data_IF_156113690441
#
_entry.id   IF_156113690441
#
_cell.length_a   1.000
_cell.length_b   1.000
_cell.length_c   1.000
_cell.angle_alpha   90.00
_cell.angle_beta   90.00
_cell.angle_gamma   90.00
#
_symmetry.space_group_name_H-M   'P 1'
#
loop_
_entity.id
_entity.type
_entity.pdbx_description
1 polymer ?
#
# COMPACT_ATOMS: atom_id res chain seq x y z
N UNK A 1 46.21 16.07 50.40
CA UNK A 1 45.56 15.60 48.90
C UNK A 1 46.95 15.46 48.35
N UNK A 2 47.11 13.98 47.81
CA UNK A 2 48.14 13.85 47.36
C UNK A 2 48.20 13.15 45.59
N UNK A 3 49.31 13.65 45.27
CA UNK A 3 49.04 13.76 43.38
C UNK A 3 47.92 12.55 42.90
N UNK A 4 48.28 11.12 43.70
CA UNK A 4 47.32 10.30 43.12
C UNK A 4 45.93 10.28 43.05
N UNK A 5 45.52 11.26 44.78
CA UNK A 5 43.88 11.68 44.75
C UNK A 5 43.47 12.11 43.94
N UNK A 6 44.08 13.23 43.10
CA UNK A 6 43.98 14.09 41.64
C UNK A 6 43.29 13.09 40.72
N UNK A 7 44.50 12.38 40.86
CA UNK A 7 44.37 11.32 39.31
C UNK A 7 43.23 10.13 39.34
N UNK A 8 42.53 9.52 40.45
CA UNK A 8 41.94 8.99 40.93
C UNK A 8 40.40 9.87 40.15
N UNK A 9 40.26 11.16 41.01
CA UNK A 9 39.14 11.87 40.66
C UNK A 9 38.94 12.61 39.53
N UNK A 10 40.19 12.84 38.76
CA UNK A 10 39.97 12.94 37.15
C UNK A 10 39.56 11.96 36.18
N UNK A 11 39.86 10.40 36.46
CA UNK A 11 39.47 8.99 36.08
C UNK A 11 38.07 8.94 36.27
N UNK A 12 37.77 9.10 37.71
CA UNK A 12 36.22 8.84 37.99
C UNK A 12 35.19 9.94 37.29
N UNK A 13 35.48 11.31 36.99
CA UNK A 13 35.05 12.06 36.01
C UNK A 13 35.41 11.87 34.76
N UNK A 14 36.49 11.07 34.24
CA UNK A 14 36.42 10.92 33.46
C UNK A 14 35.28 9.71 32.47
N UNK A 15 35.37 8.88 33.49
CA UNK A 15 34.63 7.59 33.30
C UNK A 15 32.90 8.07 33.26
N UNK A 16 32.88 8.63 33.97
CA UNK A 16 31.40 8.89 34.44
C UNK A 16 31.13 10.10 33.05
N UNK A 17 31.36 10.90 32.52
CA UNK A 17 31.62 11.92 31.46
C UNK A 17 31.35 10.38 30.16
N UNK A 18 32.18 10.32 29.81
CA UNK A 18 32.01 8.98 28.79
C UNK A 18 30.56 8.08 28.69
N UNK A 19 29.96 7.46 30.34
CA UNK A 19 28.67 7.09 29.83
C UNK A 19 27.51 7.52 29.97
N UNK A 20 27.68 9.33 30.32
CA UNK A 20 26.95 10.07 30.26
C UNK A 20 26.98 10.53 28.78
N UNK A 21 27.75 10.32 27.82
CA UNK A 21 27.79 10.40 26.55
C UNK A 21 27.43 9.17 25.97
N UNK A 22 27.59 7.54 25.88
CA UNK A 22 26.77 7.00 25.65
C UNK A 22 25.53 7.02 25.74
N UNK A 23 25.03 7.52 27.18
CA UNK A 23 23.73 7.21 27.07
C UNK A 23 22.76 8.24 26.48
N UNK A 24 23.70 9.35 26.25
CA UNK A 24 23.23 10.49 25.26
C UNK A 24 22.80 10.66 23.86
N UNK A 25 24.19 9.39 23.11
CA UNK A 25 23.89 8.15 21.70
C UNK A 25 23.13 7.63 21.55
N UNK A 26 22.82 6.58 22.95
CA UNK A 26 21.86 5.90 22.42
C UNK A 26 20.08 6.84 22.90
N UNK A 27 20.28 7.68 23.54
CA UNK A 27 18.82 8.58 23.15
C UNK A 27 18.37 9.25 22.16
N UNK A 28 20.03 9.47 21.50
CA UNK A 28 19.54 10.41 20.16
C UNK A 28 19.17 9.34 19.12
N UNK A 29 19.97 8.02 19.39
CA UNK A 29 19.33 7.19 18.14
C UNK A 29 17.96 6.64 18.10
N UNK A 30 17.03 7.04 19.03
CA UNK A 30 15.71 6.52 19.68
C UNK A 30 15.12 7.74 19.19
N UNK A 31 15.79 8.98 19.10
CA UNK A 31 14.72 9.88 18.79
C UNK A 31 15.06 9.89 16.83
N UNK A 32 16.12 9.47 16.41
CA UNK A 32 16.08 9.49 15.49
C UNK A 32 15.65 8.06 14.15
N UNK A 33 15.25 7.18 15.10
CA UNK A 33 14.56 5.68 15.00
C UNK A 33 13.41 6.48 14.82
N UNK A 34 12.37 6.79 15.81
CA UNK A 34 11.00 7.31 16.03
C UNK A 34 11.22 8.64 14.87
N UNK A 35 11.96 9.23 14.27
CA UNK A 35 11.77 10.20 12.96
C UNK A 35 11.97 9.34 11.42
N UNK A 36 12.52 8.62 11.81
CA UNK A 36 12.76 7.33 10.17
C UNK A 36 11.15 7.24 10.36
N UNK A 37 10.55 6.69 11.11
CA UNK A 37 9.84 5.64 11.73
C UNK A 37 8.43 6.54 11.05
N UNK A 38 8.32 8.10 11.37
CA UNK A 38 7.34 8.94 10.92
C UNK A 38 7.72 9.06 9.81
N UNK A 39 8.91 9.12 8.63
CA UNK A 39 9.29 9.89 7.44
C UNK A 39 8.98 8.98 6.65
N UNK A 40 9.08 7.56 7.15
CA UNK A 40 8.94 6.40 6.37
C UNK A 40 7.18 5.92 6.07
N UNK A 41 6.32 6.25 6.95
CA UNK A 41 5.23 6.42 7.15
C UNK A 41 4.41 7.41 6.27
N UNK A 42 5.15 8.77 6.71
CA UNK A 42 4.66 9.69 5.07
C UNK A 42 4.82 9.54 4.04
N UNK A 43 6.05 8.87 3.65
CA UNK A 43 6.04 8.56 2.02
C UNK A 43 5.68 8.04 1.61
N UNK A 44 4.79 6.57 2.16
CA UNK A 44 3.95 5.30 1.78
C UNK A 44 2.85 6.62 1.85
N UNK A 45 2.22 6.90 3.25
CA UNK A 45 0.91 7.94 2.67
C UNK A 45 0.28 8.81 1.32
N UNK A 46 2.09 9.51 0.87
CA UNK A 46 2.34 10.47 -0.32
C UNK A 46 1.53 9.16 -1.39
N UNK A 47 2.53 8.35 -1.55
CA UNK A 47 2.31 7.30 -2.42
C UNK A 47 1.31 6.65 -2.50
N UNK A 48 0.42 6.30 -2.01
CA UNK A 48 -0.83 5.95 -1.65
C UNK A 48 -2.12 6.57 -2.10
N UNK A 49 -1.92 8.09 -1.83
CA UNK A 49 -2.65 9.74 -2.04
C UNK A 49 -2.36 9.59 -3.73
N UNK A 50 -0.85 9.29 -4.05
CA UNK A 50 -0.57 9.31 -5.76
C UNK A 50 -1.40 8.53 -6.11
N UNK A 51 -1.28 7.92 -6.00
CA UNK A 51 -1.90 6.22 -6.79
C UNK A 51 -3.49 7.14 -6.97
N UNK A 52 -3.60 7.37 -6.07
CA UNK A 52 -5.36 7.29 -5.87
C UNK A 52 -5.80 8.88 -6.43
N UNK A 53 -4.28 9.66 -6.73
CA UNK A 53 -4.76 10.79 -7.67
C UNK A 53 -4.83 10.58 -9.12
N UNK A 54 -4.26 9.87 -9.67
CA UNK A 54 -3.45 9.07 -10.92
C UNK A 54 -5.33 8.65 -11.32
N UNK A 55 -5.67 7.49 -10.54
CA UNK A 55 -7.62 7.06 -11.07
C UNK A 55 -7.89 8.22 -11.38
N UNK A 56 -7.68 9.15 -10.93
CA UNK A 56 -8.67 10.13 -11.40
C UNK A 56 -8.23 11.22 -11.85
N UNK A 57 -6.85 11.62 -12.54
CA UNK A 57 -6.20 12.44 -13.33
C UNK A 57 -7.08 12.87 -14.15
N UNK A 58 -7.22 12.03 -15.60
CA UNK A 58 -7.99 12.63 -16.92
C UNK A 58 -9.29 12.21 -16.88
N UNK A 59 -10.08 12.72 -17.37
CA UNK A 59 -11.47 12.55 -18.30
C UNK A 59 -11.49 11.11 -18.77
N UNK A 60 -12.71 9.91 -18.04
CA UNK A 60 -12.61 8.78 -18.11
C UNK A 60 -11.54 8.22 -17.55
N UNK A 61 -10.37 8.21 -16.66
CA UNK A 61 -10.07 7.35 -16.11
C UNK A 61 -10.11 6.45 -15.47
N UNK A 62 -11.24 7.23 -14.46
CA UNK A 62 -12.08 6.24 -13.28
C UNK A 62 -12.62 5.35 -14.09
N UNK A 63 -13.70 5.88 -15.61
CA UNK A 63 -14.36 4.62 -15.82
C UNK A 63 -13.62 3.40 -16.73
N UNK A 64 -12.42 3.86 -17.11
CA UNK A 64 -10.90 2.67 -17.14
C UNK A 64 -10.46 2.01 -16.11
N UNK A 65 -10.57 2.72 -14.78
CA UNK A 65 -10.26 1.96 -13.85
C UNK A 65 -11.51 0.82 -13.43
N UNK A 66 -12.85 1.80 -13.62
CA UNK A 66 -13.47 0.57 -12.53
C UNK A 66 -13.97 -0.57 -13.66
N UNK A 67 -13.89 -0.40 -15.33
CA UNK A 67 -14.00 -1.56 -16.17
C UNK A 67 -13.20 -2.43 -16.23
N UNK A 68 -11.82 -2.17 -16.16
CA UNK A 68 -10.89 -3.13 -16.15
C UNK A 68 -10.46 -3.58 -14.94
N UNK A 69 -11.15 -3.29 -13.68
CA UNK A 69 -11.21 -4.30 -12.52
C UNK A 69 -12.41 -5.14 -12.37
N UNK A 70 -13.26 -5.13 -13.99
CA UNK A 70 -13.95 -6.22 -13.84
C UNK A 70 -13.96 -6.99 -15.50
N UNK A 71 -13.14 -6.28 -16.58
CA UNK A 71 -12.39 -7.00 -17.35
C UNK A 71 -11.37 -6.02 -17.41
N UNK A 72 -10.13 -7.19 -17.78
CA UNK A 72 -9.19 -6.62 -18.19
C UNK A 72 -8.45 -7.36 -19.60
N UNK A 73 -8.57 -8.62 -19.67
CA UNK A 73 -7.78 -9.47 -20.97
C UNK A 73 -8.76 -8.78 -22.39
N UNK A 74 -10.12 -8.05 -22.24
CA UNK A 74 -10.74 -8.24 -23.52
C UNK A 74 -11.04 -6.14 -23.29
N UNK A 75 -10.56 -5.72 -22.63
CA UNK A 75 -10.45 -3.99 -22.54
C UNK A 75 -9.62 -3.74 -23.65
N UNK A 76 -10.00 -2.34 -23.88
CA UNK A 76 -9.07 -1.90 -25.31
C UNK A 76 -7.95 -2.00 -24.73
N UNK A 77 -6.79 -1.27 -25.72
CA UNK A 77 -5.61 -0.89 -25.11
C UNK A 77 -5.17 -0.08 -24.02
N UNK A 78 -5.65 1.08 -24.35
CA UNK A 78 -5.86 2.05 -23.46
C UNK A 78 -6.16 1.90 -22.13
N UNK A 79 -7.26 1.25 -21.64
CA UNK A 79 -7.97 0.52 -20.60
C UNK A 79 -6.75 -0.44 -20.00
N UNK A 80 -6.18 -0.80 -21.03
CA UNK A 80 -5.22 -2.03 -19.97
C UNK A 80 -4.16 -1.81 -20.14
N UNK A 81 -3.30 -0.84 -20.81
CA UNK A 81 -2.25 -0.14 -20.23
C UNK A 81 -2.42 0.64 -18.70
N UNK A 82 -3.81 1.25 -18.45
CA UNK A 82 -4.14 2.28 -17.36
C UNK A 82 -3.93 1.04 -16.56
N UNK A 83 -4.51 0.03 -16.60
CA UNK A 83 -4.66 -0.69 -15.35
C UNK A 83 -3.22 -1.80 -15.18
N UNK A 84 -2.28 -1.67 -16.43
CA UNK A 84 -1.01 -2.72 -15.96
C UNK A 84 -0.50 -1.15 -15.11
N UNK A 85 -0.63 0.45 -15.20
CA UNK A 85 0.63 0.80 -14.50
C UNK A 85 -0.44 1.14 -13.05
N UNK A 86 -1.85 1.13 -12.41
CA UNK A 86 -2.72 1.46 -11.78
C UNK A 86 -2.68 0.16 -10.51
N UNK A 87 -2.16 -0.99 -11.15
CA UNK A 87 -1.92 -2.71 -10.49
C UNK A 87 -0.29 -2.59 -10.03
N UNK A 88 0.19 -2.47 -10.79
CA UNK A 88 1.91 -2.57 -10.59
C UNK A 88 2.16 -1.54 -9.38
N UNK A 89 1.97 -0.22 -9.81
CA UNK A 89 2.43 0.89 -8.49
C UNK A 89 1.74 0.71 -7.30
N UNK A 90 0.42 0.08 -7.30
CA UNK A 90 -0.31 -0.74 -5.84
C UNK A 90 0.40 -1.97 -5.74
N UNK A 91 1.25 -2.30 -6.48
CA UNK A 91 1.93 -3.45 -5.77
C UNK A 91 3.12 -3.13 -5.31
N UNK A 92 4.04 -2.65 -5.97
CA UNK A 92 5.21 -1.76 -5.63
C UNK A 92 4.79 -0.75 -4.27
N UNK A 93 3.59 -0.42 -4.05
CA UNK A 93 3.09 0.91 -2.61
C UNK A 93 2.95 -0.83 -1.47
N UNK A 94 2.56 -2.08 -1.80
CA UNK A 94 2.41 -3.39 -0.49
C UNK A 94 3.75 -3.67 -0.75
N UNK A 95 4.68 -4.16 -1.78
CA UNK A 95 5.57 -4.07 -1.49
C UNK A 95 6.80 -3.70 -0.51
N UNK A 96 6.92 -1.55 -0.56
CA UNK A 96 7.33 -1.44 0.00
C UNK A 96 6.97 -1.44 1.43
N UNK A 97 5.53 -1.61 1.85
CA UNK A 97 5.39 -1.38 2.79
C UNK A 97 5.42 -2.95 3.99
N UNK A 98 5.43 -4.10 2.79
CA UNK A 98 5.59 -5.39 3.26
C UNK A 98 7.42 -5.03 4.22
N UNK A 99 8.61 -4.59 3.30
CA UNK A 99 9.87 -4.41 3.51
C UNK A 99 10.14 -3.27 4.84
N UNK A 100 9.01 -2.55 4.88
CA UNK A 100 9.00 -1.45 6.03
C UNK A 100 8.68 -1.56 7.71
N UNK A 101 7.00 -3.12 7.06
CA UNK A 101 6.70 -3.72 8.11
C UNK A 101 8.42 -4.71 9.10
N UNK A 102 9.10 -5.34 8.07
CA UNK A 102 10.15 -6.13 8.58
C UNK A 102 10.92 -5.33 9.61
N UNK A 103 11.16 -4.49 8.99
CA UNK A 103 12.40 -2.98 9.36
C UNK A 103 11.53 -2.41 10.68
N UNK A 104 10.21 -3.09 11.04
CA UNK A 104 10.03 -2.30 12.65
C UNK A 104 9.29 -1.11 12.48
N UNK A 105 9.30 -0.28 11.25
CA UNK A 105 8.91 0.97 10.29
C UNK A 105 7.18 1.48 10.76
N UNK A 106 6.54 -0.06 10.21
CA UNK A 106 4.68 0.09 10.60
C UNK A 106 4.42 -0.85 11.17
N UNK A 107 3.25 -0.26 12.05
CA UNK A 107 1.83 -1.40 12.92
C UNK A 107 1.93 -2.34 12.41
N UNK A 108 1.15 -3.53 12.60
CA UNK A 108 0.53 -4.30 11.65
C UNK A 108 -0.69 -3.77 11.27
N UNK A 109 -0.99 -2.98 11.87
CA UNK A 109 -2.49 -2.33 11.14
C UNK A 109 -2.52 -1.53 10.26
N UNK A 110 -1.17 -1.08 10.36
CA UNK A 110 -0.84 -0.26 8.74
C UNK A 110 -0.92 -1.28 7.40
N UNK A 111 0.15 -2.47 7.75
CA UNK A 111 0.06 -3.66 6.97
C UNK A 111 -0.76 -3.87 6.61
N UNK A 112 -1.73 -4.39 7.31
CA UNK A 112 -3.28 -5.10 7.36
C UNK A 112 -3.91 -4.22 6.12
N UNK A 113 -4.31 -3.03 6.59
CA UNK A 113 -5.04 -2.01 4.97
C UNK A 113 -4.84 -2.05 4.04
N UNK A 114 -3.17 -1.68 3.73
CA UNK A 114 -2.32 -1.89 2.76
C UNK A 114 -2.66 -3.33 1.74
N UNK A 115 -2.30 -4.22 2.54
CA UNK A 115 -2.11 -5.93 1.79
C UNK A 115 -3.90 -6.07 2.33
N UNK A 116 -4.71 -5.73 2.61
CA UNK A 116 -5.96 -5.97 2.32
C UNK A 116 -6.54 -5.36 1.20
N UNK A 117 -5.81 -4.12 0.40
CA UNK A 117 -6.16 -3.14 -0.13
C UNK A 117 -5.77 -3.98 -2.05
N UNK A 118 -4.41 -4.29 -1.66
CA UNK A 118 -3.62 -4.92 -2.71
C UNK A 118 -4.64 -6.22 -3.03
N UNK A 119 -4.97 -6.99 -1.80
CA UNK A 119 -5.49 -8.48 -1.80
C UNK A 119 -7.12 -7.88 -2.77
N UNK A 120 -7.51 -7.32 -1.77
CA UNK A 120 -9.01 -6.66 -2.67
C UNK A 120 -9.05 -6.04 -3.70
N UNK A 121 -8.16 -5.50 -4.59
CA UNK A 121 -7.72 -5.64 -6.32
C UNK A 121 -7.25 -6.55 -6.40
N UNK A 122 -6.36 -7.58 -6.46
CA UNK A 122 -6.05 -8.89 -7.24
C UNK A 122 -7.06 -9.81 -6.92
N UNK A 123 -8.49 -9.74 -5.71
CA UNK A 123 -9.42 -10.82 -6.36
C UNK A 123 -10.62 -9.86 -7.45
N UNK A 124 -10.78 -8.88 -7.92
CA UNK A 124 -11.59 -8.31 -8.77
C UNK A 124 -10.98 -9.63 -9.97
N UNK A 125 -12.36 -9.62 -11.08
CA UNK A 125 -12.38 -10.85 -12.18
C UNK A 125 -10.83 -10.02 -12.91
N UNK A 126 -10.74 -8.91 -13.38
CA UNK A 126 -9.99 -8.26 -13.64
C UNK A 126 -8.50 -8.24 -13.28
N UNK A 127 -8.87 -7.83 -12.02
CA UNK A 127 -7.25 -8.15 -11.06
C UNK A 127 -6.36 -9.52 -11.51
N UNK A 128 -7.43 -10.58 -11.37
CA UNK A 128 -7.05 -12.20 -11.28
C UNK A 128 -6.54 -12.33 -12.95
N UNK A 129 -7.35 -11.74 -13.90
CA UNK A 129 -7.01 -12.02 -15.61
C UNK A 129 -5.40 -11.08 -15.63
N UNK A 130 -5.14 -9.95 -14.82
CA UNK A 130 -3.68 -9.11 -15.18
C UNK A 130 -2.92 -9.50 -14.12
N UNK A 131 -3.15 -10.41 -13.09
CA UNK A 131 -2.45 -10.67 -11.91
C UNK A 131 -1.31 -12.01 -12.93
N UNK A 132 -1.78 -12.71 -13.86
CA UNK A 132 -1.18 -13.86 -14.40
C UNK A 132 -0.09 -13.19 -15.39
N UNK A 133 -0.22 -12.15 -15.91
CA UNK A 133 1.01 -11.45 -15.89
C UNK A 133 1.79 -10.62 -15.27
N UNK A 134 1.24 -9.84 -14.61
CA UNK A 134 1.70 -8.43 -13.59
C UNK A 134 2.76 -9.28 -13.15
N UNK A 135 2.48 -10.90 -12.13
CA UNK A 135 3.22 -11.58 -10.98
C UNK A 135 4.37 -11.56 -11.57
N UNK A 136 5.37 -11.57 -12.81
CA UNK A 136 6.46 -12.34 -13.36
C UNK A 136 7.22 -10.89 -13.77
N UNK A 137 6.86 -9.71 -13.26
CA UNK A 137 7.78 -8.58 -13.28
C UNK A 137 8.09 -7.81 -11.94
N UNK A 138 7.24 -8.21 -10.48
CA UNK A 138 7.49 -8.12 -9.73
C UNK A 138 8.25 -9.00 -9.00
N UNK A 139 8.72 -8.26 -7.42
CA UNK A 139 9.74 -8.96 -6.77
C UNK A 139 8.72 -10.27 -6.34
N UNK A 140 9.73 -11.19 -5.84
CA UNK A 140 9.33 -12.55 -5.81
C UNK A 140 8.93 -12.74 -4.49
N UNK A 141 9.35 -11.83 -3.31
CA UNK A 141 9.02 -11.86 -1.81
C UNK A 141 7.69 -11.21 -1.83
N UNK A 142 6.98 -10.21 -2.12
CA UNK A 142 5.99 -9.63 -2.47
C UNK A 142 4.88 -10.40 -3.04
N UNK A 143 5.48 -11.44 -4.39
CA UNK A 143 4.48 -12.02 -5.15
C UNK A 143 4.25 -13.65 -4.39
N UNK A 144 4.85 -14.02 -3.81
CA UNK A 144 4.87 -15.31 -2.89
C UNK A 144 3.93 -15.15 -1.44
N UNK A 145 4.45 -13.67 -0.87
CA UNK A 145 3.42 -13.47 0.39
C UNK A 145 1.68 -13.02 -0.45
N UNK A 146 1.72 -12.26 -1.70
CA UNK A 146 0.25 -12.45 -2.16
C UNK A 146 0.21 -13.18 -2.66
N UNK A 147 0.27 -14.30 -3.16
CA UNK A 147 -0.23 -15.68 -3.68
C UNK A 147 -0.29 -16.57 -2.57
N UNK A 148 0.53 -16.85 -1.34
CA UNK A 148 -0.44 -17.15 -0.20
C UNK A 148 -1.94 -16.32 0.06
N UNK A 149 -1.77 -15.29 1.02
CA UNK A 149 -2.44 -14.67 1.14
C UNK A 149 -3.79 -14.57 0.31
N UNK A 150 -3.63 -14.80 -0.81
CA UNK A 150 -5.32 -15.06 -1.72
C UNK A 150 -5.73 -16.18 -1.79
N UNK A 151 -4.99 -17.00 -1.08
CA UNK A 151 -5.37 -18.62 -1.02
C UNK A 151 -6.14 -18.91 0.25
N UNK A 152 -5.88 -18.30 1.21
CA UNK A 152 -6.48 -18.06 2.73
C UNK A 152 -7.91 -17.20 2.85
N UNK A 153 -8.22 -16.32 1.58
CA UNK A 153 -9.26 -15.41 1.43
C UNK A 153 -10.34 -16.35 1.17
N UNK A 154 -11.53 -16.51 2.08
CA UNK A 154 -12.65 -17.08 1.10
C UNK A 154 -13.56 -16.45 -0.17
N UNK A 155 -13.73 -17.31 -1.00
CA UNK A 155 -14.48 -16.96 -2.08
C UNK A 155 -15.55 -16.45 -2.11
N UNK A 156 -15.45 -14.98 -2.84
CA UNK A 156 -16.83 -14.40 -2.55
C UNK A 156 -16.81 -13.06 -1.46
N UNK A 157 -15.63 -12.97 -0.98
CA UNK A 157 -15.19 -12.49 0.30
C UNK A 157 -14.81 -10.83 -0.44
N UNK A 158 -15.12 -9.57 0.29
CA UNK A 158 -15.38 -8.46 -0.32
C UNK A 158 -14.00 -8.17 -0.93
N UNK A 159 -14.43 -7.51 -2.45
CA UNK A 159 -13.08 -7.16 -3.00
C UNK A 159 -12.89 -5.42 -3.54
N UNK A 160 -12.19 -5.30 -4.19
CA UNK A 160 -11.60 -3.18 -4.12
C UNK A 160 -13.34 -3.33 -4.69
N UNK A 161 -13.85 -3.78 -5.95
CA UNK A 161 -15.47 -2.79 -6.15
C UNK A 161 -16.22 -2.72 -4.77
N UNK A 162 -16.16 -3.86 -3.70
CA UNK A 162 -17.34 -3.88 -2.81
C UNK A 162 -16.49 -3.06 -1.59
N UNK A 163 -15.53 -2.01 -1.69
CA UNK A 163 -14.59 -1.07 -0.98
C UNK A 163 -15.73 0.03 -1.11
N UNK A 164 -15.82 0.63 -1.58
CA UNK A 164 -16.41 1.74 -2.53
C UNK A 164 -17.63 1.79 -3.08
N UNK A 165 -18.73 1.40 -2.64
CA UNK A 165 -20.09 1.60 -3.61
C UNK A 165 -20.34 2.05 -4.92
N UNK A 166 -19.91 3.37 -4.50
CA UNK A 166 -19.87 4.28 -5.91
C UNK A 166 -19.11 3.59 -6.86
N UNK A 167 -18.00 2.50 -7.54
CA UNK A 167 -17.75 2.37 -8.15
C UNK A 167 -18.67 1.13 -8.47
N UNK A 168 -19.18 0.27 -7.70
CA UNK A 168 -20.38 -0.54 -8.45
C UNK A 168 -21.83 0.54 -9.30
N UNK A 169 -22.05 1.52 -8.41
CA UNK A 169 -22.75 2.32 -9.02
C UNK A 169 -22.46 2.69 -10.42
N UNK A 170 -21.12 3.24 -10.24
CA UNK A 170 -20.68 3.86 -11.96
C UNK A 170 -20.09 2.35 -12.96
N UNK A 171 -20.39 1.57 -12.27
CA UNK A 171 -20.13 0.19 -13.44
C UNK A 171 -21.67 0.17 -13.96
N UNK A 172 -22.80 -0.13 -13.46
CA UNK A 172 -24.38 0.07 -13.75
C UNK A 172 -24.72 0.86 -14.69
N UNK A 173 -23.90 2.30 -14.17
CA UNK A 173 -24.40 3.85 -15.20
C UNK A 173 -23.55 3.25 -16.56
N UNK A 174 -22.09 2.68 -16.71
CA UNK A 174 -21.46 2.54 -17.59
C UNK A 174 -22.51 1.07 -18.50
N UNK A 175 -22.55 0.19 -18.17
CA UNK A 175 -23.63 -0.56 -18.76
C UNK A 175 -24.70 -0.42 -19.33
N UNK A 176 -26.09 0.34 -18.41
CA UNK A 176 -26.41 1.20 -19.24
C UNK A 176 -26.17 2.05 -20.19
N UNK A 177 -25.22 2.53 -20.22
CA UNK A 177 -24.97 3.46 -21.64
C UNK A 177 -24.29 2.30 -22.89
N UNK A 178 -24.15 1.43 -22.48
CA UNK A 178 -24.08 0.29 -23.87
C UNK A 178 -25.25 0.44 -24.13
N UNK A 179 -26.25 -0.38 -23.64
CA UNK A 179 -27.46 -0.69 -23.86
C UNK A 179 -28.65 0.33 -23.98
N UNK A 180 -28.85 1.44 -25.43
CA UNK A 180 -29.54 2.72 -25.61
C UNK A 180 -30.88 2.07 -25.02
N UNK A 181 -31.81 1.17 -24.86
CA UNK A 181 -32.82 0.72 -25.34
C UNK A 181 -33.61 -0.08 -23.63
N UNK A 182 -33.07 -0.25 -22.60
CA UNK A 182 -33.89 -0.98 -21.33
C UNK A 182 -34.19 0.66 -20.31
N UNK A 183 -35.55 0.62 -20.20
CA UNK A 183 -35.42 1.85 -19.38
C UNK A 183 -35.25 1.73 -17.91
N UNK A 184 -34.59 2.29 -17.53
CA UNK A 184 -34.44 2.19 -15.94
C UNK A 184 -36.06 2.19 -15.24
N UNK A 185 -35.81 0.81 -14.81
CA UNK A 185 -37.01 0.37 -14.01
C UNK A 185 -37.48 1.84 -12.82
N UNK A 186 -38.66 2.12 -13.09
CA UNK A 186 -39.39 2.39 -12.44
C UNK A 186 -39.40 2.83 -10.87
N UNK A 187 -38.45 3.15 -9.75
CA UNK A 187 -39.20 2.87 -8.60
C UNK A 187 -40.77 3.01 -8.28
N UNK A 188 -41.28 2.00 -8.16
CA UNK A 188 -43.06 2.14 -7.77
C UNK A 188 -42.90 2.84 -6.16
N UNK A 189 -43.62 3.61 -5.73
CA UNK A 189 -43.98 3.91 -4.57
C UNK A 189 -44.06 3.27 -3.50
#
# INVERSE_FOLDING_TARGET
>A
MTLENIYYVGQTVAVVAILMSLLAVVWQMRQSQKMERAAAQRDLLLRVSEWGRMLSANEGDIDRFVQGLVEYDRADALTQLFMDKAFSEFVFVAESALNMRRDGFFSDGTWAGIEGAALGLLRTPGGKQWWVYGQQVIGSEIVEHLKKRLTEIPEGAPTFLDFWPSYRNRLKELEALKSPGQPAGATAV
#
